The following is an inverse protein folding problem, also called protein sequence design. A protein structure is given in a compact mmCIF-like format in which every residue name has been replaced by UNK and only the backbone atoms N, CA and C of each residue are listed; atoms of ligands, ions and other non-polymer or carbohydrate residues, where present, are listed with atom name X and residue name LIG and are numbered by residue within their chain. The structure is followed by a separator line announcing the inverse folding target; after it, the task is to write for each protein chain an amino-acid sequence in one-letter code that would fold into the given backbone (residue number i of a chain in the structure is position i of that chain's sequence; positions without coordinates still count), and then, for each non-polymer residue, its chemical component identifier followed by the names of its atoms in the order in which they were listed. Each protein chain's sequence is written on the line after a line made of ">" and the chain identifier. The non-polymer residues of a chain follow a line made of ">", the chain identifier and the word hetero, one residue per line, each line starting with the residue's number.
data_IF_601305896733
#
_entry.id   IF_601305896733
#
_cell.length_a   1.000
_cell.length_b   1.000
_cell.length_c   1.000
_cell.angle_alpha   90.00
_cell.angle_beta   90.00
_cell.angle_gamma   90.00
#
_symmetry.space_group_name_H-M   'P 1'
#
loop_
_entity.id
_entity.type
_entity.pdbx_description
1 polymer ?
#
# COMPACT_ATOMS: atom_id res chain seq x y z
N UNK A 1 -5.69 -2.39 15.68
CA UNK A 1 -4.92 -2.99 14.19
C UNK A 1 -3.35 -2.65 13.99
N UNK A 2 -2.87 -3.65 13.53
CA UNK A 2 -1.63 -3.17 13.37
C UNK A 2 -1.23 -4.06 11.27
N UNK A 3 -0.66 -3.41 10.64
CA UNK A 3 -0.13 -3.72 9.51
C UNK A 3 1.33 -4.50 9.10
N UNK A 4 1.71 -4.45 8.44
CA UNK A 4 3.07 -5.27 8.06
C UNK A 4 2.66 -6.95 6.78
N UNK A 5 3.61 -7.37 6.35
CA UNK A 5 4.17 -8.30 5.56
C UNK A 5 4.23 -9.69 6.03
N UNK A 6 3.36 -10.53 5.37
CA UNK A 6 4.14 -12.09 5.35
C UNK A 6 4.46 -12.35 4.05
N UNK A 7 5.32 -12.88 4.19
CA UNK A 7 6.54 -13.72 3.12
C UNK A 7 6.25 -14.83 2.97
N UNK A 8 6.08 -15.32 1.44
CA UNK A 8 5.47 -17.09 0.86
C UNK A 8 6.46 -17.06 -0.19
N UNK A 9 7.40 -17.64 -0.19
CA UNK A 9 8.97 -18.03 -0.70
C UNK A 9 9.00 -16.47 -1.08
N UNK A 10 9.13 -16.05 -2.91
CA UNK A 10 9.66 -14.87 -3.25
C UNK A 10 8.84 -13.43 -3.13
N UNK A 11 7.59 -14.23 -2.41
CA UNK A 11 5.70 -13.10 -2.54
C UNK A 11 6.12 -12.69 -1.35
N UNK A 12 5.24 -11.17 -1.23
CA UNK A 12 4.86 -10.60 -0.27
C UNK A 12 3.62 -10.52 0.07
N UNK A 13 2.89 -10.50 1.15
CA UNK A 13 1.45 -10.10 1.29
C UNK A 13 1.25 -9.40 2.37
N UNK A 14 0.60 -8.45 1.89
CA UNK A 14 0.01 -7.04 3.01
C UNK A 14 -1.09 -7.94 3.66
N UNK A 15 -0.87 -7.55 4.88
CA UNK A 15 -1.40 -8.29 6.32
C UNK A 15 -2.30 -7.56 7.30
N UNK A 16 -3.77 -7.65 7.33
CA UNK A 16 -3.86 -6.88 8.81
C UNK A 16 -4.33 -7.52 10.00
N UNK A 17 -3.87 -6.89 11.23
CA UNK A 17 -4.01 -7.60 12.21
C UNK A 17 -5.29 -7.00 13.53
N UNK A 18 -5.83 -7.85 13.36
CA UNK A 18 -6.80 -7.40 14.65
C UNK A 18 -6.70 -7.19 16.21
N UNK A 19 -6.98 -6.56 16.92
CA UNK A 19 -6.62 -6.61 18.51
C UNK A 19 -6.58 -8.49 18.88
N UNK A 20 -7.82 -8.86 18.40
CA UNK A 20 -8.17 -10.42 18.92
C UNK A 20 -6.92 -11.67 18.30
N UNK A 21 -6.32 -11.14 17.17
CA UNK A 21 -5.46 -11.92 16.61
C UNK A 21 -5.90 -12.58 14.96
N UNK A 22 -6.98 -12.02 14.82
CA UNK A 22 -7.41 -12.59 13.73
C UNK A 22 -6.44 -11.85 12.46
N UNK A 23 -5.96 -12.55 11.51
CA UNK A 23 -4.71 -11.80 10.25
C UNK A 23 -6.15 -11.97 9.08
N UNK A 24 -6.10 -11.11 8.71
CA UNK A 24 -6.73 -10.66 7.14
C UNK A 24 -5.83 -10.44 5.95
N UNK A 25 -5.13 -11.44 5.34
CA UNK A 25 -4.62 -11.20 4.29
C UNK A 25 -5.43 -9.69 3.40
N UNK A 26 -4.72 -8.98 2.67
CA UNK A 26 -4.96 -7.89 1.96
C UNK A 26 -4.75 -7.84 0.35
N UNK A 27 -5.48 -8.08 -0.90
CA UNK A 27 -5.43 -8.26 -2.20
C UNK A 27 -4.57 -7.03 -2.84
N UNK A 28 -3.38 -7.83 -3.24
CA UNK A 28 -2.27 -7.03 -4.52
C UNK A 28 -3.46 -5.98 -5.47
N UNK A 29 -3.46 -5.11 -5.85
CA UNK A 29 -4.33 -4.81 -7.50
C UNK A 29 -4.10 -5.84 -8.37
N UNK A 30 -5.33 -5.81 -9.17
CA UNK A 30 -5.44 -6.73 -10.04
C UNK A 30 -4.46 -7.45 -11.11
N UNK A 31 -3.53 -8.35 -11.11
CA UNK A 31 -3.25 -8.55 -11.62
C UNK A 31 -1.39 -8.61 -10.79
N UNK A 32 -1.34 -8.17 -9.98
CA UNK A 32 -0.49 -7.99 -9.22
C UNK A 32 -0.08 -8.70 -8.43
N UNK A 33 1.37 -9.41 -7.94
CA UNK A 33 1.51 -10.66 -7.03
C UNK A 33 2.32 -10.57 -5.54
N UNK A 34 2.56 -9.17 -5.49
CA UNK A 34 3.13 -9.53 -4.18
C UNK A 34 2.64 -7.71 -3.84
N UNK A 35 2.51 -7.59 -2.86
CA UNK A 35 1.72 -6.47 -1.73
C UNK A 35 2.25 -6.00 -0.60
N UNK A 36 2.64 -5.07 0.05
CA UNK A 36 3.20 -4.83 1.22
C UNK A 36 2.36 -3.71 2.19
N UNK A 37 1.84 -3.93 3.33
CA UNK A 37 1.16 -2.64 4.27
C UNK A 37 1.97 -1.94 4.95
N UNK A 38 2.40 -0.41 5.13
CA UNK A 38 3.45 0.01 5.73
C UNK A 38 3.12 0.78 6.55
N UNK A 39 2.01 1.57 6.94
CA UNK A 39 1.64 2.06 8.32
C UNK A 39 -0.16 1.83 7.58
N UNK A 40 -0.93 2.00 9.28
CA UNK A 40 -2.20 1.97 9.68
C UNK A 40 -2.84 3.10 10.12
N UNK A 41 -3.61 3.85 9.86
CA UNK A 41 -4.26 4.69 10.99
C UNK A 41 -5.65 3.79 11.70
N UNK A 42 -6.02 5.07 12.64
CA UNK A 42 -7.12 4.57 13.48
C UNK A 42 -8.15 4.07 12.87
N UNK A 43 -8.78 4.68 11.80
CA UNK A 43 -9.74 3.91 11.29
C UNK A 43 -9.77 2.72 10.32
N UNK A 44 -8.33 1.87 10.69
CA UNK A 44 -8.35 0.78 10.28
C UNK A 44 -8.07 0.88 8.21
N UNK A 45 -7.72 2.40 8.07
CA UNK A 45 -6.84 2.80 6.42
C UNK A 45 -6.00 2.32 6.69
N UNK A 46 -5.33 1.36 5.56
CA UNK A 46 -3.56 1.27 4.75
C UNK A 46 -3.19 1.58 4.01
N UNK A 47 -2.16 1.97 4.04
CA UNK A 47 -1.04 2.24 3.19
C UNK A 47 -0.08 1.69 2.92
N UNK A 48 0.52 1.12 1.47
CA UNK A 48 1.98 1.00 1.25
C UNK A 48 2.07 0.77 -0.42
N UNK A 49 2.44 -0.47 -0.60
CA UNK A 49 2.78 -0.75 -1.93
C UNK A 49 1.94 -1.85 -2.63
N UNK A 50 1.61 -2.01 -3.87
CA UNK A 50 1.54 -3.14 -4.58
C UNK A 50 2.26 -3.44 -5.94
N UNK A 51 2.31 -4.64 -6.37
CA UNK A 51 2.64 -4.72 -7.69
C UNK A 51 1.61 -4.57 -8.26
N UNK A 52 1.74 -3.60 -9.30
CA UNK A 52 0.63 -4.19 -10.96
C UNK A 52 0.72 -5.29 -11.88
N UNK A 53 -0.14 -5.34 -12.95
CA UNK A 53 -0.39 -6.66 -13.81
C UNK A 53 1.58 -6.57 -14.56
N UNK A 54 1.85 -5.12 -13.93
CA UNK A 54 3.40 -4.94 -15.42
C UNK A 54 4.17 -5.53 -14.29
N UNK A 55 3.79 -5.54 -13.14
CA UNK A 55 5.30 -6.00 -12.27
C UNK A 55 6.17 -4.84 -11.45
N UNK A 56 4.89 -3.49 -11.79
CA UNK A 56 5.38 -2.11 -10.93
C UNK A 56 4.85 -1.88 -9.63
N UNK A 57 5.94 -1.31 -8.68
CA UNK A 57 5.43 -1.39 -7.39
C UNK A 57 4.63 -0.03 -7.97
N UNK A 58 3.46 0.10 -7.15
CA UNK A 58 2.40 0.99 -7.15
C UNK A 58 2.15 1.66 -5.94
N UNK A 59 2.35 2.80 -5.35
CA UNK A 59 1.50 3.57 -3.72
C UNK A 59 0.05 2.96 -3.85
N UNK A 60 -0.25 2.38 -2.84
CA UNK A 60 -1.59 1.46 -2.45
C UNK A 60 -2.01 1.87 -1.91
N UNK A 61 -3.86 2.34 -1.35
CA UNK A 61 -4.58 2.36 0.05
C UNK A 61 -5.58 0.98 0.04
N UNK A 62 -5.51 1.09 1.32
CA UNK A 62 -6.77 -0.36 1.39
C UNK A 62 -7.65 0.21 2.66
N UNK A 63 -8.38 0.33 2.01
CA UNK A 63 -9.76 0.31 2.96
C UNK A 63 -10.06 0.01 4.17
N UNK A 64 -10.83 0.20 5.34
CA UNK A 64 -10.95 -0.77 5.89
C UNK A 64 -11.66 -2.44 6.07
N UNK A 65 -12.52 -2.26 4.86
CA UNK A 65 -13.03 -3.62 4.19
C UNK A 65 -12.14 -4.81 3.66
N UNK A 66 -10.99 -3.84 3.34
CA UNK A 66 -9.69 -4.87 2.46
C UNK A 66 -9.70 -4.06 1.06
N UNK A 67 -10.37 -3.46 0.33
CA UNK A 67 -10.43 -3.07 -0.84
C UNK A 67 -9.61 -2.20 -1.09
N UNK A 68 -8.83 -2.52 -2.43
CA UNK A 68 -7.48 -1.69 -2.56
C UNK A 68 -7.45 -0.43 -3.51
N UNK A 69 -6.86 0.86 -3.42
CA UNK A 69 -6.94 1.24 -4.49
C UNK A 69 -5.56 2.08 -5.13
N UNK A 70 -5.14 2.40 -6.43
CA UNK A 70 -4.04 2.87 -6.58
C UNK A 70 -4.06 4.40 -6.88
N UNK A 71 -2.99 5.14 -5.76
CA UNK A 71 -3.24 6.02 -5.46
C UNK A 71 -2.26 7.11 -6.94
N UNK A 72 -1.69 5.97 -7.11
CA UNK A 72 -0.86 6.65 -8.62
C UNK A 72 0.64 7.45 -8.61
N UNK A 73 1.00 7.46 -9.36
CA UNK A 73 2.84 8.10 -9.29
C UNK A 73 2.48 9.69 -9.83
N UNK A 74 3.27 10.27 -9.95
CA UNK A 74 4.05 11.53 -10.64
C UNK A 74 3.87 11.47 -12.40
N UNK A 75 3.69 11.81 -12.75
CA UNK A 75 3.53 11.83 -14.40
C UNK A 75 5.17 11.87 -14.87
N UNK A 76 5.75 10.36 -15.76
CA UNK A 76 6.55 10.31 -16.25
C UNK A 76 7.46 9.27 -14.75
N UNK A 77 6.99 9.30 -13.33
CA UNK A 77 7.38 8.46 -12.96
C UNK A 77 6.73 7.08 -13.18
N UNK A 78 7.86 5.60 -12.59
CA UNK A 78 7.06 4.16 -12.94
C UNK A 78 6.44 3.61 -11.61
N UNK A 79 7.25 3.76 -10.64
CA UNK A 79 7.42 2.96 -9.42
C UNK A 79 6.80 4.68 -8.35
N UNK A 80 5.93 3.71 -7.11
CA UNK A 80 5.98 4.95 -5.81
C UNK A 80 6.01 4.14 -4.82
N UNK A 81 5.61 4.24 -3.51
CA UNK A 81 5.45 3.82 -2.53
C UNK A 81 4.29 4.99 -1.29
N UNK A 82 3.77 4.49 -1.16
CA UNK A 82 3.38 4.88 0.26
C UNK A 82 3.68 4.65 1.39
N UNK A 83 3.98 5.94 2.61
CA UNK A 83 4.96 4.99 3.14
C UNK A 83 4.17 5.74 4.85
N UNK A 84 3.26 6.67 4.76
CA UNK A 84 2.96 6.88 5.66
C UNK A 84 1.20 7.46 5.75
N UNK A 85 0.22 7.63 6.31
CA UNK A 85 -0.94 7.68 6.53
C UNK A 85 -1.76 8.31 8.00
N UNK A 86 -2.58 9.16 7.48
CA UNK A 86 -2.83 10.35 8.66
C UNK A 86 -4.39 9.75 9.17
N UNK A 87 -5.10 10.11 9.64
CA UNK A 87 -6.74 9.75 10.32
C UNK A 87 -7.56 10.75 9.40
N UNK A 88 -7.26 11.31 8.79
CA UNK A 88 -8.37 12.15 7.66
C UNK A 88 -8.33 11.65 6.55
N UNK A 89 -7.49 10.24 6.39
CA UNK A 89 -7.35 9.64 5.66
C UNK A 89 -6.06 10.23 3.97
N UNK A 90 -5.59 10.99 4.54
CA UNK A 90 -3.95 12.13 3.83
C UNK A 90 -3.01 10.88 3.77
N UNK A 91 -2.50 10.42 2.63
CA UNK A 91 -1.40 9.43 2.67
C UNK A 91 0.03 10.32 2.17
N UNK A 92 1.22 10.24 2.53
CA UNK A 92 2.62 10.77 1.76
C UNK A 92 3.48 9.60 1.77
N UNK A 93 4.79 9.68 0.98
CA UNK A 93 5.53 9.09 0.10
C UNK A 93 6.07 9.44 -0.89
N UNK A 94 6.73 8.76 -1.04
CA UNK A 94 7.30 8.92 -2.58
C UNK A 94 6.92 8.24 -3.78
N UNK A 95 7.03 8.76 -5.03
CA UNK A 95 6.98 8.51 -6.44
C UNK A 95 8.22 8.59 -7.29
N UNK A 96 9.00 7.50 -7.78
CA UNK A 96 10.01 6.95 -8.71
C UNK A 96 9.85 7.34 -10.00
N UNK A 97 10.99 8.13 -11.17
CA UNK A 97 11.32 7.99 -12.69
C UNK A 97 12.74 7.97 -11.97
N UNK A 98 13.35 8.98 -13.33
CA UNK A 98 14.61 9.60 -13.41
C UNK A 98 15.17 10.40 -12.07
N UNK A 99 14.20 10.67 -11.34
CA UNK A 99 14.40 11.03 -9.72
C UNK A 99 13.38 10.84 -8.66
N UNK A 100 13.62 10.91 -7.59
CA UNK A 100 12.50 10.40 -6.41
C UNK A 100 12.00 12.01 -6.35
N UNK A 101 10.40 12.09 -5.71
CA UNK A 101 9.94 13.23 -5.26
C UNK A 101 9.39 12.24 -4.34
N UNK A 102 9.16 13.19 -3.12
CA UNK A 102 8.32 12.84 -2.39
C UNK A 102 6.86 13.62 -2.82
N UNK A 103 5.69 12.70 -2.17
CA UNK A 103 4.06 13.26 -2.87
C UNK A 103 3.47 12.53 -1.52
N UNK A 104 2.20 13.71 -1.54
CA UNK A 104 1.21 13.61 -0.98
C UNK A 104 0.09 13.17 -1.52
N UNK A 105 -0.68 12.24 -1.25
CA UNK A 105 -2.12 11.70 -1.81
C UNK A 105 -3.26 11.91 -1.14
N UNK A 106 -4.54 12.56 -1.53
CA UNK A 106 -5.75 12.90 -1.16
C UNK A 106 -6.84 12.17 -1.34
N UNK A 107 -7.97 12.22 -0.67
CA UNK A 107 -9.04 11.38 -0.74
C UNK A 107 -9.90 11.68 -2.49
#
# INVERSE_FOLDING_TARGET
>A
MITGTVQQGSVSYAVRWERNGSITKLDALPGGQSAEGTEINDTGMIVGWSLDAGGESRPVRWAADGSVTDLGVLRGHVWGYAEAVSNNGMAVGRSIGTNVRGVRWSR
#
